data_IF_187095149818
#
_entry.id   IF_187095149818
#
_cell.length_a   1.000
_cell.length_b   1.000
_cell.length_c   1.000
_cell.angle_alpha   90.00
_cell.angle_beta   90.00
_cell.angle_gamma   90.00
#
_symmetry.space_group_name_H-M   'P 1'
#
loop_
_entity.id
_entity.type
_entity.pdbx_description
1 polymer ?
#
# COMPACT_ATOMS: atom_id res chain seq x y z
N UNK A 1 -3.45 -20.67 42.02
CA UNK A 1 -3.30 -20.79 43.44
C UNK A 1 -1.95 -22.18 43.30
N UNK A 2 -0.82 -21.43 44.64
CA UNK A 2 0.33 -20.82 44.82
C UNK A 2 1.38 -21.75 44.72
N UNK A 3 2.72 -21.05 44.76
CA UNK A 3 3.01 -19.60 45.85
C UNK A 3 4.55 -19.69 44.90
N UNK A 4 4.61 -18.51 44.79
CA UNK A 4 5.68 -17.45 44.93
C UNK A 4 7.20 -17.44 45.58
N UNK A 5 8.35 -17.55 45.29
CA UNK A 5 9.19 -16.66 45.61
C UNK A 5 10.12 -15.87 45.23
N UNK A 6 10.38 -14.92 45.78
CA UNK A 6 11.24 -13.48 45.36
C UNK A 6 12.59 -13.86 46.10
N UNK A 7 13.75 -12.68 45.35
CA UNK A 7 14.48 -12.61 46.14
C UNK A 7 15.46 -11.35 45.24
N UNK A 8 14.86 -9.87 44.74
CA UNK A 8 15.98 -8.69 45.87
C UNK A 8 17.48 -9.05 45.04
N UNK A 9 17.71 -7.82 44.46
CA UNK A 9 18.52 -6.53 44.78
C UNK A 9 18.24 -5.59 43.63
N UNK A 10 18.79 -4.36 44.32
CA UNK A 10 18.59 -2.99 43.62
C UNK A 10 19.87 -2.44 43.56
N UNK A 11 19.97 -0.91 43.17
CA UNK A 11 20.28 -0.38 41.98
C UNK A 11 21.46 0.06 42.05
N UNK A 12 22.62 0.46 40.88
CA UNK A 12 24.08 1.02 40.39
C UNK A 12 23.69 2.36 39.62
N UNK A 13 24.02 2.95 40.39
CA UNK A 13 24.35 4.52 40.02
C UNK A 13 25.41 4.77 39.15
N UNK A 14 24.96 6.23 38.75
CA UNK A 14 26.13 7.51 38.50
C UNK A 14 26.59 7.27 37.46
N UNK A 15 26.25 8.23 36.68
CA UNK A 15 27.27 9.76 35.38
C UNK A 15 28.14 9.95 35.20
N UNK A 16 28.09 10.41 34.01
CA UNK A 16 29.34 11.71 33.49
C UNK A 16 30.41 11.38 33.05
N UNK A 17 30.83 11.47 31.41
CA UNK A 17 31.55 12.59 30.63
C UNK A 17 33.20 12.39 30.71
N UNK A 18 33.86 12.27 29.56
CA UNK A 18 34.81 12.68 29.21
C UNK A 18 35.22 12.75 27.79
N UNK A 19 35.52 14.10 27.76
CA UNK A 19 35.79 15.20 26.51
C UNK A 19 37.62 14.32 25.63
N UNK A 20 37.17 14.26 24.58
CA UNK A 20 38.92 14.00 23.98
C UNK A 20 38.70 15.24 23.01
N UNK A 21 39.31 16.09 23.71
CA UNK A 21 40.49 17.21 22.85
C UNK A 21 41.36 16.11 21.99
N UNK A 22 42.08 16.41 20.89
CA UNK A 22 42.99 16.52 19.88
C UNK A 22 43.37 17.76 19.52
N UNK A 23 44.72 18.22 19.56
CA UNK A 23 45.05 19.83 18.80
C UNK A 23 45.96 19.88 17.80
N UNK A 24 45.89 19.89 17.06
CA UNK A 24 47.41 20.31 15.85
C UNK A 24 47.10 20.97 14.91
N UNK A 25 47.49 22.10 14.25
CA UNK A 25 47.50 23.31 13.38
C UNK A 25 48.62 23.99 14.05
N UNK A 26 49.60 24.65 13.41
CA UNK A 26 49.39 25.81 12.29
C UNK A 26 50.30 25.99 10.95
N UNK A 27 49.67 26.36 10.20
CA UNK A 27 50.62 27.56 9.11
C UNK A 27 49.47 28.53 8.13
N UNK A 28 48.66 29.40 8.84
CA UNK A 28 49.43 31.02 8.01
C UNK A 28 49.27 31.06 6.65
N UNK A 29 49.16 31.81 5.73
CA UNK A 29 48.23 32.88 5.69
C UNK A 29 47.56 33.55 4.54
N UNK A 30 46.67 34.38 4.55
CA UNK A 30 46.30 35.36 5.35
C UNK A 30 44.89 36.13 4.52
N UNK A 31 44.02 36.86 5.18
CA UNK A 31 43.12 38.55 4.18
C UNK A 31 41.68 37.68 5.46
N UNK A 32 41.27 39.19 6.14
CA UNK A 32 40.17 39.59 6.92
C UNK A 32 39.38 40.05 6.43
N UNK A 33 37.80 40.76 7.02
CA UNK A 33 36.80 41.07 6.04
C UNK A 33 36.18 41.54 5.96
N UNK A 34 35.51 41.73 5.02
CA UNK A 34 34.29 42.92 5.14
C UNK A 34 32.82 42.15 4.53
N UNK A 35 31.80 41.86 5.76
CA UNK A 35 30.43 42.39 5.84
C UNK A 35 29.54 41.79 5.13
N UNK A 36 28.80 41.20 5.96
CA UNK A 36 26.98 40.86 5.58
C UNK A 36 26.04 40.80 4.84
N UNK A 37 25.77 39.81 4.14
CA UNK A 37 24.47 40.42 4.14
C UNK A 37 23.51 38.88 4.25
N UNK A 38 22.59 38.45 5.24
CA UNK A 38 22.33 37.55 5.73
C UNK A 38 20.99 37.38 4.91
N UNK A 39 20.97 37.18 3.57
CA UNK A 39 19.12 37.18 3.28
C UNK A 39 18.25 36.02 3.79
N UNK A 40 17.42 36.50 4.61
CA UNK A 40 16.39 35.76 5.26
C UNK A 40 15.53 35.50 4.17
N UNK A 41 15.42 34.98 3.15
CA UNK A 41 14.08 34.24 2.38
C UNK A 41 13.32 33.54 3.54
N UNK A 42 12.52 34.43 4.05
CA UNK A 42 11.51 34.04 4.78
C UNK A 42 10.76 33.40 3.99
N UNK A 43 10.44 31.95 4.05
CA UNK A 43 9.41 31.18 3.84
C UNK A 43 8.20 31.35 4.26
N UNK A 44 7.25 32.79 3.57
CA UNK A 44 5.62 32.85 3.70
C UNK A 44 5.04 31.66 3.82
N UNK A 45 4.81 31.18 5.33
CA UNK A 45 3.28 30.15 4.88
C UNK A 45 2.32 31.12 4.79
N UNK A 46 2.09 31.08 3.17
CA UNK A 46 1.01 31.11 2.58
C UNK A 46 -0.43 30.69 3.38
N UNK A 47 -0.98 30.88 4.58
CA UNK A 47 -1.71 30.46 5.56
C UNK A 47 -2.99 31.74 4.61
N UNK A 48 -3.81 31.07 4.20
CA UNK A 48 -4.89 31.80 3.44
C UNK A 48 -5.69 32.58 4.99
N UNK A 49 -5.72 33.53 5.09
CA UNK A 49 -6.25 34.10 6.12
C UNK A 49 -8.12 34.06 5.92
N UNK A 50 -8.63 32.86 7.05
CA UNK A 50 -9.95 32.82 7.05
C UNK A 50 -10.49 34.09 7.77
N UNK A 51 -10.40 35.13 7.40
CA UNK A 51 -10.52 36.20 7.86
C UNK A 51 -12.21 36.86 7.32
N UNK A 52 -12.89 36.34 7.07
CA UNK A 52 -14.41 36.88 7.07
C UNK A 52 -15.20 35.66 6.31
N UNK A 53 -15.68 35.20 7.16
CA UNK A 53 -16.85 34.18 7.49
C UNK A 53 -17.55 34.38 8.70
N UNK A 54 -18.65 34.82 8.22
CA UNK A 54 -19.89 35.23 9.42
C UNK A 54 -20.63 34.14 9.74
N UNK A 55 -21.24 33.79 11.10
CA UNK A 55 -22.16 32.81 11.34
C UNK A 55 -23.56 32.22 10.35
N UNK A 56 -23.43 31.42 9.65
CA UNK A 56 -24.57 31.07 8.33
C UNK A 56 -23.96 31.21 7.04
N UNK A 57 -22.45 31.25 7.24
CA UNK A 57 -21.68 31.29 5.49
C UNK A 57 -21.39 29.88 5.41
N UNK A 58 -21.66 29.25 4.06
CA UNK A 58 -20.96 28.26 3.70
C UNK A 58 -19.67 27.72 4.00
N UNK A 59 -19.14 27.06 5.10
CA UNK A 59 -17.86 26.92 5.64
C UNK A 59 -17.11 26.76 3.94
N UNK A 60 -16.04 27.16 3.75
CA UNK A 60 -15.31 27.80 2.48
C UNK A 60 -14.28 26.22 2.61
N UNK A 61 -15.07 25.48 1.51
CA UNK A 61 -14.67 23.71 1.75
C UNK A 61 -13.56 23.93 0.56
N UNK A 62 -12.24 23.80 1.40
CA UNK A 62 -10.62 24.00 0.93
C UNK A 62 -10.64 23.13 -0.46
N UNK A 63 -9.46 23.97 -1.23
CA UNK A 63 -9.47 23.42 -2.63
C UNK A 63 -9.12 21.89 -2.40
N UNK A 64 -10.06 21.16 -3.01
CA UNK A 64 -9.57 19.53 -3.02
C UNK A 64 -8.24 19.16 -3.59
N UNK A 65 -7.39 18.58 -2.48
CA UNK A 65 -6.01 18.87 -3.07
C UNK A 65 -5.97 17.42 -3.91
N UNK A 66 -5.39 17.64 -4.83
CA UNK A 66 -4.72 17.04 -6.27
C UNK A 66 -3.25 16.45 -5.59
N UNK A 67 -3.29 14.98 -5.77
CA UNK A 67 -1.99 14.48 -5.85
C UNK A 67 -1.52 14.34 -6.85
N UNK A 68 -0.05 13.73 -6.71
CA UNK A 68 1.14 13.90 -7.64
C UNK A 68 0.52 12.48 -8.35
N UNK A 69 0.82 12.58 -10.09
CA UNK A 69 0.73 11.31 -10.59
C UNK A 69 1.41 10.16 -9.99
N UNK A 70 1.03 8.84 -9.79
CA UNK A 70 1.29 7.59 -9.14
C UNK A 70 0.77 7.66 -7.73
N UNK A 71 0.84 8.71 -6.69
CA UNK A 71 0.97 9.03 -5.27
C UNK A 71 -0.52 7.93 -4.79
N UNK A 72 -1.37 8.14 -5.71
CA UNK A 72 -2.68 7.71 -5.02
C UNK A 72 -2.71 5.78 -5.59
N UNK A 73 -1.97 5.70 -6.53
CA UNK A 73 -1.85 4.48 -7.05
C UNK A 73 -0.67 3.43 -6.26
N UNK A 74 0.24 4.05 -5.97
CA UNK A 74 1.11 3.59 -4.56
C UNK A 74 0.44 3.68 -3.05
N UNK A 75 -0.44 4.19 -2.89
CA UNK A 75 -1.46 3.97 -1.82
C UNK A 75 -2.25 3.31 -1.41
N UNK A 76 -3.06 2.99 -2.28
CA UNK A 76 -3.93 1.40 -2.99
C UNK A 76 -3.02 0.34 -3.13
N UNK A 77 -2.11 0.09 -3.29
CA UNK A 77 -0.82 -0.94 -3.31
C UNK A 77 -0.67 -1.12 -2.29
N UNK A 78 -0.20 -0.25 -1.67
CA UNK A 78 0.07 -0.75 -0.52
C UNK A 78 -0.81 -0.93 0.71
N UNK A 79 -2.43 -0.15 0.61
CA UNK A 79 -3.64 -0.71 1.55
C UNK A 79 -3.89 -2.58 0.96
N UNK A 80 -3.89 -2.51 0.11
CA UNK A 80 -4.65 -4.13 -0.72
C UNK A 80 -3.37 -4.71 -0.37
N UNK A 81 -1.98 -4.50 -0.61
CA UNK A 81 -1.36 -5.81 0.19
C UNK A 81 -0.94 -5.68 1.27
N UNK A 82 -1.66 -5.41 2.29
CA UNK A 82 -1.72 -5.18 3.82
C UNK A 82 -3.29 -6.18 4.11
N UNK A 83 -4.25 -6.11 3.43
CA UNK A 83 -5.66 -6.52 3.70
C UNK A 83 -5.68 -7.78 3.19
N UNK A 84 -6.65 -8.58 3.38
CA UNK A 84 -6.96 -9.77 2.72
C UNK A 84 -8.46 -9.69 2.25
N UNK A 85 -8.81 -8.67 2.09
CA UNK A 85 -10.39 -8.16 2.36
C UNK A 85 -11.09 -9.11 0.67
N UNK A 86 -12.03 -9.67 0.24
CA UNK A 86 -12.58 -9.93 -0.91
C UNK A 86 -12.72 -8.71 -1.74
N UNK A 87 -11.94 -8.56 -2.94
CA UNK A 87 -12.57 -7.58 -3.56
C UNK A 87 -13.55 -7.05 -4.70
N UNK A 88 -13.88 -8.30 -5.03
CA UNK A 88 -15.37 -8.66 -5.88
C UNK A 88 -16.23 -8.60 -4.97
N UNK A 89 -17.01 -7.85 -5.90
CA UNK A 89 -18.73 -7.95 -5.37
C UNK A 89 -19.92 -9.53 -4.77
N UNK A 90 -19.50 -10.25 -3.94
CA UNK A 90 -20.29 -11.12 -3.70
C UNK A 90 -21.28 -11.77 -4.66
N UNK A 91 -22.42 -10.32 -4.99
CA UNK A 91 -23.75 -10.97 -5.15
C UNK A 91 -23.80 -11.32 -6.90
N UNK A 92 -22.91 -10.53 -7.41
CA UNK A 92 -22.65 -10.53 -8.84
C UNK A 92 -21.82 -11.71 -8.96
N UNK A 93 -20.66 -12.35 -8.36
CA UNK A 93 -20.14 -13.23 -8.02
C UNK A 93 -20.63 -14.75 -7.98
N UNK A 94 -21.79 -14.47 -7.15
CA UNK A 94 -22.47 -15.35 -6.64
C UNK A 94 -23.67 -16.03 -7.88
N UNK A 95 -24.06 -14.67 -8.75
CA UNK A 95 -24.74 -14.95 -10.22
C UNK A 95 -24.02 -15.68 -10.92
N UNK A 96 -22.54 -15.06 -11.17
CA UNK A 96 -22.02 -15.91 -12.07
C UNK A 96 -21.82 -17.26 -11.97
N UNK A 97 -21.77 -17.74 -10.71
CA UNK A 97 -21.39 -19.11 -10.44
C UNK A 97 -22.65 -20.13 -10.60
N UNK A 98 -23.46 -19.28 -10.50
CA UNK A 98 -24.85 -19.81 -10.77
C UNK A 98 -25.07 -20.40 -12.16
N UNK A 99 -25.03 -19.21 -12.98
CA UNK A 99 -25.18 -19.37 -14.52
C UNK A 99 -24.08 -20.12 -14.97
N UNK A 100 -22.98 -20.07 -14.79
CA UNK A 100 -22.04 -21.05 -14.96
C UNK A 100 -22.15 -22.69 -14.99
N UNK A 101 -22.65 -23.17 -13.54
CA UNK A 101 -23.19 -24.30 -13.19
C UNK A 101 -24.20 -24.73 -14.05
N UNK A 102 -25.16 -23.76 -14.23
CA UNK A 102 -26.48 -24.08 -15.29
C UNK A 102 -25.85 -24.30 -16.61
N UNK A 103 -25.32 -24.23 -17.09
CA UNK A 103 -24.23 -24.09 -18.24
C UNK A 103 -23.46 -25.49 -18.44
N UNK A 104 -23.01 -25.77 -17.36
CA UNK A 104 -22.48 -26.84 -17.52
C UNK A 104 -22.64 -28.22 -16.79
N UNK A 105 -23.55 -28.13 -16.10
CA UNK A 105 -24.35 -29.12 -15.33
C UNK A 105 -25.66 -29.71 -16.24
N UNK A 106 -26.19 -30.86 -16.34
CA UNK A 106 -27.34 -31.53 -16.99
C UNK A 106 -28.42 -30.46 -16.54
N UNK A 107 -29.44 -30.50 -16.93
CA UNK A 107 -30.23 -29.57 -16.94
C UNK A 107 -31.65 -30.39 -15.26
N UNK A 108 -31.82 -31.61 -15.25
CA UNK A 108 -32.14 -32.12 -14.18
C UNK A 108 -31.44 -31.75 -12.95
N UNK A 109 -30.03 -31.39 -12.87
CA UNK A 109 -29.58 -31.39 -12.17
C UNK A 109 -29.17 -29.85 -11.44
N UNK A 110 -29.16 -29.43 -12.53
CA UNK A 110 -28.64 -27.90 -12.40
C UNK A 110 -29.59 -27.06 -12.03
N UNK A 111 -31.10 -27.68 -11.52
CA UNK A 111 -32.40 -27.11 -11.74
C UNK A 111 -33.15 -26.88 -10.12
N UNK A 112 -32.06 -28.07 -9.48
CA UNK A 112 -31.58 -28.64 -8.27
C UNK A 112 -31.00 -28.33 -7.04
N UNK A 113 -29.33 -28.03 -7.90
CA UNK A 113 -28.70 -27.06 -7.19
C UNK A 113 -28.84 -26.55 -6.16
N UNK A 114 -28.41 -26.84 -5.05
CA UNK A 114 -28.30 -26.03 -3.82
C UNK A 114 -27.01 -25.44 -3.22
N UNK A 115 -26.66 -24.07 -3.03
CA UNK A 115 -25.32 -23.22 -2.99
C UNK A 115 -25.26 -23.19 -1.93
N UNK A 116 -24.33 -23.92 -0.53
CA UNK A 116 -24.08 -23.31 0.58
C UNK A 116 -23.49 -21.89 0.48
N UNK A 117 -23.72 -20.96 1.55
CA UNK A 117 -22.88 -19.49 1.71
C UNK A 117 -21.30 -19.99 1.24
N UNK A 118 -20.99 -20.45 2.17
CA UNK A 118 -19.29 -20.76 2.55
C UNK A 118 -18.87 -21.29 1.29
N UNK A 119 -19.63 -22.24 0.40
CA UNK A 119 -18.96 -22.82 -0.72
C UNK A 119 -18.57 -21.53 -1.54
N UNK A 120 -20.00 -20.62 -1.73
CA UNK A 120 -19.84 -19.49 -2.65
C UNK A 120 -18.32 -18.65 -2.26
N UNK A 121 -18.64 -18.49 -0.78
CA UNK A 121 -17.13 -17.80 -0.36
C UNK A 121 -15.80 -18.74 -0.60
N UNK A 122 -15.52 -19.58 -0.36
CA UNK A 122 -14.81 -20.34 -0.37
C UNK A 122 -13.86 -20.79 -2.28
N UNK A 123 -15.00 -20.76 -3.24
CA UNK A 123 -14.78 -20.66 -4.76
C UNK A 123 -14.82 -18.82 -5.03
N UNK A 124 -14.82 -18.11 -4.44
CA UNK A 124 -15.03 -16.37 -4.74
C UNK A 124 -12.93 -16.12 -4.14
N UNK A 125 -12.69 -16.84 -3.04
CA UNK A 125 -11.71 -16.78 -2.49
C UNK A 125 -10.11 -17.04 -3.21
N UNK A 126 -10.66 -18.74 -3.82
CA UNK A 126 -9.26 -19.57 -4.66
C UNK A 126 -9.14 -18.15 -5.87
N UNK A 127 -11.17 -18.00 -6.26
CA UNK A 127 -10.98 -17.02 -7.98
C UNK A 127 -9.88 -16.12 -8.02
N UNK A 128 -10.35 -15.28 -6.26
CA UNK A 128 -9.13 -14.13 -6.22
C UNK A 128 -8.21 -14.09 -6.25
N UNK A 129 -7.39 -15.15 -5.35
CA UNK A 129 -6.41 -15.72 -5.33
C UNK A 129 -5.58 -16.10 -6.70
N UNK A 130 -6.32 -16.72 -7.41
CA UNK A 130 -5.39 -17.14 -8.67
C UNK A 130 -5.27 -15.85 -9.70
N UNK A 131 -6.48 -14.99 -9.38
CA UNK A 131 -6.08 -13.36 -10.20
C UNK A 131 -4.81 -13.03 -9.70
N UNK A 132 -4.65 -12.78 -8.67
CA UNK A 132 -3.92 -11.74 -7.97
C UNK A 132 -2.22 -12.80 -8.17
N UNK A 133 -2.03 -14.04 -8.00
CA UNK A 133 -1.11 -14.33 -8.62
C UNK A 133 -0.93 -14.24 -10.27
N UNK A 134 -1.86 -14.54 -10.92
CA UNK A 134 -1.49 -14.33 -12.64
C UNK A 134 -1.35 -13.28 -12.63
N UNK A 135 -1.80 -11.63 -12.10
CA UNK A 135 -1.19 -10.43 -12.70
C UNK A 135 -0.21 -10.48 -12.11
N UNK A 136 0.87 -10.67 -10.68
CA UNK A 136 1.91 -10.58 -10.45
C UNK A 136 2.74 -10.87 -11.74
N UNK A 137 2.40 -12.46 -12.04
CA UNK A 137 4.00 -12.55 -13.44
C UNK A 137 2.98 -11.79 -14.39
N UNK A 138 2.14 -11.22 -14.94
CA UNK A 138 1.75 -10.77 -16.57
C UNK A 138 2.29 -9.14 -15.35
N UNK A 139 2.62 -9.11 -14.43
CA UNK A 139 3.31 -7.69 -14.26
C UNK A 139 4.58 -7.63 -14.52
N UNK A 140 5.72 -9.19 -13.97
CA UNK A 140 7.00 -9.13 -14.52
C UNK A 140 7.09 -9.06 -16.19
N UNK A 141 6.04 -9.93 -16.38
CA UNK A 141 6.16 -9.85 -18.25
C UNK A 141 6.05 -8.24 -18.63
N UNK A 142 5.34 -7.32 -17.94
CA UNK A 142 5.54 -5.62 -18.58
C UNK A 142 6.69 -5.27 -18.47
N UNK A 143 7.33 -5.63 -17.27
CA UNK A 143 8.95 -4.95 -16.75
C UNK A 143 9.60 -5.75 -17.68
N UNK A 144 9.56 -6.86 -18.03
CA UNK A 144 10.59 -7.39 -18.44
C UNK A 144 10.70 -6.63 -20.44
N UNK A 145 9.56 -6.25 -20.58
CA UNK A 145 9.21 -5.28 -21.57
C UNK A 145 9.29 -3.95 -21.63
N UNK A 146 9.78 -3.53 -20.67
CA UNK A 146 10.19 -1.89 -20.00
C UNK A 146 9.13 -1.15 -20.12
N UNK A 147 7.75 -1.67 -19.59
CA UNK A 147 6.73 -0.97 -19.69
C UNK A 147 6.50 -0.98 -18.09
N UNK A 148 5.33 -0.11 -17.79
CA UNK A 148 4.26 -0.09 -16.48
C UNK A 148 2.90 -0.13 -16.55
N UNK A 149 2.68 -0.07 -18.22
CA UNK A 149 1.17 -0.50 -17.93
C UNK A 149 1.37 -2.11 -18.57
N UNK A 150 0.38 -2.88 -17.90
CA UNK A 150 -0.05 -4.49 -18.22
C UNK A 150 -1.02 -4.36 -19.29
N UNK A 151 -0.87 -5.10 -20.22
CA UNK A 151 -1.06 -5.50 -21.69
C UNK A 151 -1.63 -7.07 -21.68
N UNK A 152 -3.14 -7.27 -22.91
CA UNK A 152 -3.52 -8.40 -22.57
C UNK A 152 -2.83 -9.45 -23.39
N UNK A 153 -1.40 -9.24 -24.17
CA UNK A 153 -0.07 -10.14 -24.56
C UNK A 153 0.50 -10.91 -23.33
N UNK A 154 1.00 -9.76 -21.85
CA UNK A 154 1.61 -10.11 -21.07
C UNK A 154 0.50 -11.12 -19.82
N UNK A 155 -0.52 -11.15 -20.36
CA UNK A 155 -1.73 -12.08 -19.74
C UNK A 155 -1.47 -13.81 -20.31
N UNK A 156 -1.57 -13.59 -21.62
CA UNK A 156 -1.74 -14.70 -22.69
C UNK A 156 -0.12 -15.09 -22.53
N UNK A 157 1.04 -14.24 -22.27
CA UNK A 157 2.48 -14.59 -21.79
C UNK A 157 2.83 -15.69 -20.58
N UNK A 158 2.01 -15.05 -19.65
CA UNK A 158 2.01 -15.11 -18.30
C UNK A 158 1.16 -16.68 -18.53
N UNK A 159 0.46 -16.96 -19.12
CA UNK A 159 -0.63 -18.11 -18.75
C UNK A 159 -0.34 -19.14 -19.89
N UNK A 160 0.63 -19.12 -20.52
CA UNK A 160 1.44 -19.70 -21.47
C UNK A 160 2.91 -20.35 -20.97
N UNK A 161 3.32 -19.60 -20.02
CA UNK A 161 4.80 -20.06 -19.15
C UNK A 161 4.56 -20.72 -18.24
N UNK A 162 3.02 -20.51 -17.64
CA UNK A 162 2.49 -21.21 -16.51
C UNK A 162 2.29 -22.89 -16.66
N UNK A 163 2.13 -23.13 -18.04
CA UNK A 163 1.25 -24.24 -18.82
C UNK A 163 0.67 -24.44 -18.33
N UNK A 164 -0.23 -25.76 -18.63
CA UNK A 164 -1.99 -26.17 -19.01
C UNK A 164 -2.39 -26.18 -17.56
N UNK A 165 -1.62 -26.36 -16.39
CA UNK A 165 -1.73 -26.70 -15.35
C UNK A 165 -2.41 -25.70 -14.61
N UNK A 166 -1.28 -24.77 -14.42
CA UNK A 166 -1.64 -23.68 -13.72
C UNK A 166 -1.92 -22.09 -14.70
N UNK A 167 -1.95 -22.17 -16.07
CA UNK A 167 -2.03 -21.14 -16.82
C UNK A 167 -3.77 -21.43 -17.88
N UNK A 168 -3.54 -22.44 -18.18
CA UNK A 168 -5.05 -22.50 -18.96
C UNK A 168 -6.61 -22.45 -18.39
N UNK A 169 -6.53 -22.99 -17.11
CA UNK A 169 -7.71 -23.85 -16.59
C UNK A 169 -8.61 -24.71 -17.21
#
# INVERSE_FOLDING_TARGET
MPPKLASKTAPGSAQKNKARKTAAAPAAAGGTPTKAQKTTGGKQSKVAKAANVQPGDPTPTGRRRRYKPGTVALKEIRRYQRSYDLLIAKLPFARLVREVALDLLPADVGAELRWQSHAIQALQEAAEAFLVHLFEDTNLCALHAKRVTIMQKDIQLARRIRGVWAGLG
#
